data_IF_954138559889
#
_entry.id   IF_954138559889
#
_cell.length_a   1.000
_cell.length_b   1.000
_cell.length_c   1.000
_cell.angle_alpha   90.00
_cell.angle_beta   90.00
_cell.angle_gamma   90.00
#
_symmetry.space_group_name_H-M   'P 1'
#
loop_
_entity.id
_entity.type
_entity.pdbx_description
1 polymer ?
#
# COMPACT_ATOMS: atom_id res chain seq x y z
N UNK A 1 14.49 -1.89 -31.54
CA UNK A 1 14.52 -2.04 -30.20
C UNK A 1 12.89 -0.95 -29.97
N UNK A 2 11.93 -2.04 -29.10
CA UNK A 2 10.29 -1.57 -28.78
C UNK A 2 10.18 0.00 -28.63
N UNK A 3 10.12 0.73 -28.39
CA UNK A 3 9.90 2.15 -27.56
C UNK A 3 9.63 2.05 -26.27
N UNK A 4 8.26 0.98 -26.34
CA UNK A 4 7.62 0.46 -24.93
C UNK A 4 9.00 -0.19 -23.71
N UNK A 5 9.86 -0.82 -24.37
CA UNK A 5 10.98 -1.22 -23.77
C UNK A 5 11.62 -0.63 -23.22
N UNK A 6 12.16 0.69 -24.17
CA UNK A 6 13.55 1.56 -23.82
C UNK A 6 12.75 3.02 -22.88
N UNK A 7 11.16 2.79 -22.73
CA UNK A 7 10.54 3.77 -21.75
C UNK A 7 10.48 2.70 -20.75
N UNK A 8 10.09 1.97 -20.37
CA UNK A 8 10.82 1.19 -19.01
C UNK A 8 11.75 0.76 -18.27
N UNK A 9 12.44 1.11 -18.97
CA UNK A 9 13.69 1.30 -18.56
C UNK A 9 14.85 2.36 -18.31
N UNK A 10 14.51 3.65 -18.74
CA UNK A 10 15.09 4.83 -17.97
C UNK A 10 13.92 5.04 -16.40
N UNK A 11 15.49 5.80 -16.24
CA UNK A 11 15.30 6.82 -14.68
C UNK A 11 14.01 8.11 -14.90
N UNK A 12 12.85 7.55 -14.24
CA UNK A 12 11.77 9.14 -14.75
C UNK A 12 11.69 9.75 -13.18
N UNK A 13 11.42 10.95 -12.85
CA UNK A 13 10.42 11.54 -11.98
C UNK A 13 9.66 11.54 -12.68
N UNK A 14 8.14 11.33 -11.43
CA UNK A 14 6.92 11.24 -11.70
C UNK A 14 6.17 12.66 -10.78
N UNK A 15 5.69 13.22 -10.85
CA UNK A 15 4.89 13.98 -10.41
C UNK A 15 3.38 13.11 -10.43
N UNK A 16 2.84 12.60 -8.40
CA UNK A 16 1.60 12.33 -8.40
C UNK A 16 0.96 13.44 -7.68
N UNK A 17 -0.38 13.62 -8.23
CA UNK A 17 -1.23 14.16 -7.52
C UNK A 17 -2.02 13.12 -6.53
N UNK A 18 -2.41 12.92 -5.43
CA UNK A 18 -2.90 12.16 -4.60
C UNK A 18 -4.17 13.13 -3.80
N UNK A 19 -5.35 12.27 -4.03
CA UNK A 19 -6.27 13.20 -3.61
C UNK A 19 -5.64 13.54 -1.92
N UNK A 20 -6.57 14.71 -1.29
CA UNK A 20 -6.26 15.28 -0.09
C UNK A 20 -6.70 14.27 0.88
N UNK A 21 -7.30 14.36 2.19
CA UNK A 21 -7.49 13.99 3.00
C UNK A 21 -9.21 14.75 3.31
N UNK A 22 -9.99 14.22 2.33
CA UNK A 22 -11.20 14.75 1.93
C UNK A 22 -12.09 13.69 2.45
N UNK A 23 -13.17 13.43 3.16
CA UNK A 23 -13.94 12.43 3.52
C UNK A 23 -14.54 11.67 2.17
N UNK A 24 -14.65 12.41 1.04
CA UNK A 24 -15.22 11.93 -0.33
C UNK A 24 -14.91 11.04 -1.06
N UNK A 25 -13.53 10.23 -0.68
CA UNK A 25 -12.75 9.70 -1.61
C UNK A 25 -13.64 8.61 -1.64
N UNK A 26 -14.48 8.46 -3.01
CA UNK A 26 -15.67 7.61 -3.01
C UNK A 26 -14.80 6.02 -3.90
N UNK A 27 -14.47 5.04 -2.54
CA UNK A 27 -13.96 3.74 -2.87
C UNK A 27 -15.48 2.90 -1.91
N UNK A 28 -16.10 2.45 -3.08
CA UNK A 28 -17.06 1.09 -2.73
C UNK A 28 -16.41 0.14 -2.15
N UNK A 29 -16.64 -0.19 -0.85
CA UNK A 29 -15.86 -1.63 -0.19
C UNK A 29 -17.05 -2.58 -0.11
N UNK A 30 -16.68 -3.74 -0.30
CA UNK A 30 -17.53 -4.98 -0.27
C UNK A 30 -16.78 -5.93 0.46
N UNK A 31 -17.19 -6.37 1.73
CA UNK A 31 -16.98 -7.47 2.82
C UNK A 31 -17.04 -8.86 1.44
N UNK A 32 -15.95 -9.18 0.85
CA UNK A 32 -15.85 -10.60 0.31
C UNK A 32 -15.20 -11.49 1.22
N UNK A 33 -16.07 -13.10 0.72
CA UNK A 33 -14.88 -14.31 1.22
C UNK A 33 -13.89 -14.59 0.39
N UNK A 34 -13.11 -15.53 0.72
CA UNK A 34 -11.68 -15.86 0.22
C UNK A 34 -12.12 -16.44 -1.22
N UNK A 35 -13.35 -17.62 -0.83
CA UNK A 35 -14.06 -18.25 -1.91
C UNK A 35 -14.44 -17.01 -3.42
N UNK A 36 -15.47 -16.08 -2.70
CA UNK A 36 -15.65 -15.33 -3.85
C UNK A 36 -14.77 -14.33 -4.37
N UNK A 37 -13.24 -14.12 -3.56
CA UNK A 37 -12.01 -13.46 -4.23
C UNK A 37 -11.70 -14.47 -5.22
N UNK A 38 -11.38 -15.46 -5.51
CA UNK A 38 -10.91 -16.58 -6.04
C UNK A 38 -11.76 -16.48 -7.08
N UNK A 39 -13.69 -16.68 -7.15
CA UNK A 39 -14.23 -16.67 -8.27
C UNK A 39 -14.23 -15.68 -9.15
N UNK A 40 -14.38 -14.43 -8.33
CA UNK A 40 -13.99 -13.04 -9.21
C UNK A 40 -12.40 -13.00 -9.62
N UNK A 41 -11.42 -13.56 -9.25
CA UNK A 41 -10.52 -13.70 -10.04
C UNK A 41 -10.26 -14.80 -11.47
N UNK A 42 -11.09 -15.91 -11.00
CA UNK A 42 -11.03 -16.91 -12.22
C UNK A 42 -11.76 -16.20 -13.55
N UNK A 43 -12.80 -15.62 -12.84
CA UNK A 43 -13.75 -15.36 -14.02
C UNK A 43 -13.01 -13.74 -14.70
N UNK A 44 -12.25 -12.63 -14.23
CA UNK A 44 -11.07 -12.11 -14.46
C UNK A 44 -10.21 -12.94 -15.67
N UNK A 45 -9.63 -13.68 -15.29
CA UNK A 45 -8.83 -14.64 -16.19
C UNK A 45 -9.69 -14.75 -17.70
N UNK A 46 -10.60 -15.23 -17.16
CA UNK A 46 -11.38 -15.86 -18.15
C UNK A 46 -11.48 -14.93 -19.18
N UNK A 47 -12.09 -13.88 -19.06
CA UNK A 47 -12.46 -12.45 -19.27
C UNK A 47 -11.37 -11.87 -20.36
N UNK A 48 -10.38 -11.64 -19.75
CA UNK A 48 -8.58 -11.51 -20.04
C UNK A 48 -8.08 -12.42 -21.52
N UNK A 49 -8.38 -13.43 -21.43
CA UNK A 49 -8.36 -14.51 -22.23
C UNK A 49 -9.36 -14.65 -22.90
N UNK A 50 -10.85 -14.45 -23.40
CA UNK A 50 -11.53 -13.93 -24.58
C UNK A 50 -11.38 -12.73 -24.82
N UNK A 51 -10.78 -11.76 -24.43
CA UNK A 51 -10.13 -10.38 -24.97
C UNK A 51 -9.40 -10.47 -26.18
N UNK A 52 -7.90 -11.57 -25.70
CA UNK A 52 -6.79 -11.56 -26.41
C UNK A 52 -6.72 -12.44 -27.44
N UNK A 53 -8.16 -13.96 -27.26
CA UNK A 53 -8.46 -14.46 -28.67
C UNK A 53 -9.36 -13.38 -29.77
N UNK A 54 -10.09 -12.82 -29.29
CA UNK A 54 -11.01 -11.69 -30.09
C UNK A 54 -9.97 -10.57 -30.88
N UNK A 55 -8.98 -10.11 -30.04
CA UNK A 55 -8.20 -8.97 -30.86
C UNK A 55 -7.07 -9.88 -31.66
N UNK A 56 -7.29 -10.93 -31.88
CA UNK A 56 -6.01 -11.45 -33.14
C UNK A 56 -7.14 -11.34 -34.36
N UNK A 57 -8.34 -10.99 -34.52
CA UNK A 57 -9.21 -10.72 -35.67
C UNK A 57 -9.61 -9.74 -35.75
N UNK A 58 -9.35 -8.88 -35.24
CA UNK A 58 -9.74 -7.07 -35.27
C UNK A 58 -8.50 -5.91 -35.70
N UNK A 59 -8.41 -5.36 -36.80
CA UNK A 59 -7.33 -4.36 -37.14
C UNK A 59 -7.85 -3.45 -35.77
N UNK A 60 -7.57 -2.62 -35.26
CA UNK A 60 -8.07 -1.31 -34.19
C UNK A 60 -7.88 -0.34 -35.25
N UNK A 61 -8.78 0.08 -35.47
CA UNK A 61 -9.71 1.54 -36.15
C UNK A 61 -8.79 2.59 -34.98
N UNK A 62 -8.50 3.72 -35.66
CA UNK A 62 -7.22 4.52 -35.12
C UNK A 62 -8.63 5.74 -34.43
N UNK A 63 -9.63 5.39 -33.97
CA UNK A 63 -11.31 6.29 -33.92
C UNK A 63 -11.17 6.89 -32.50
N UNK A 64 -10.46 6.20 -31.46
CA UNK A 64 -10.20 6.81 -29.82
C UNK A 64 -9.07 7.83 -29.62
N UNK A 65 -8.79 9.31 -30.81
CA UNK A 65 -8.36 10.45 -30.38
C UNK A 65 -8.94 11.83 -30.40
N UNK A 66 -10.31 11.53 -30.02
CA UNK A 66 -11.20 12.39 -30.05
C UNK A 66 -12.11 12.96 -28.50
N UNK A 67 -11.33 12.34 -27.43
CA UNK A 67 -11.35 12.60 -26.01
C UNK A 67 -11.00 13.18 -25.01
N UNK A 68 -9.81 13.74 -25.94
CA UNK A 68 -8.98 15.12 -25.10
C UNK A 68 -10.16 16.01 -25.29
N UNK A 69 -11.38 16.38 -24.83
CA UNK A 69 -11.88 17.34 -24.47
C UNK A 69 -11.17 17.70 -22.72
N UNK A 70 -10.67 19.03 -23.25
CA UNK A 70 -10.15 19.85 -21.62
C UNK A 70 -11.60 20.49 -21.04
N UNK A 71 -12.32 19.12 -20.21
CA UNK A 71 -13.07 19.66 -19.14
C UNK A 71 -12.17 20.17 -18.05
N UNK A 72 -12.32 21.30 -17.89
CA UNK A 72 -11.63 22.28 -17.25
C UNK A 72 -12.98 21.95 -16.21
N UNK A 73 -13.20 20.66 -15.91
CA UNK A 73 -14.67 20.56 -14.45
C UNK A 73 -13.15 21.02 -13.24
N UNK A 74 -13.20 22.33 -13.20
CA UNK A 74 -12.64 22.91 -12.04
C UNK A 74 -13.81 22.95 -10.68
N UNK A 75 -14.52 21.60 -10.18
CA UNK A 75 -14.53 21.08 -9.51
C UNK A 75 -13.91 21.66 -8.45
N UNK A 76 -13.62 22.74 -7.96
CA UNK A 76 -13.07 23.66 -7.36
C UNK A 76 -12.66 23.39 -6.09
N UNK A 77 -12.12 22.87 -5.29
CA UNK A 77 -12.40 22.40 -3.53
C UNK A 77 -11.32 21.21 -3.39
N UNK A 78 -10.81 20.06 -4.38
CA UNK A 78 -10.34 19.20 -3.75
C UNK A 78 -8.39 19.35 -3.82
N UNK A 79 -7.99 20.01 -2.51
CA UNK A 79 -6.55 20.11 -2.29
C UNK A 79 -5.87 18.78 -2.70
N UNK A 80 -4.51 18.91 -3.42
CA UNK A 80 -4.17 17.75 -3.69
C UNK A 80 -2.84 17.48 -2.89
N UNK A 81 -2.57 16.69 -2.79
CA UNK A 81 -1.16 16.41 -2.28
C UNK A 81 0.25 15.91 -3.49
N UNK A 82 1.10 16.89 -3.51
CA UNK A 82 1.91 16.15 -4.60
C UNK A 82 2.82 15.69 -4.67
N UNK A 83 3.38 14.22 -4.85
CA UNK A 83 4.33 13.65 -4.63
C UNK A 83 5.00 13.34 -5.91
N UNK A 84 6.47 13.75 -5.62
CA UNK A 84 7.33 13.28 -6.48
C UNK A 84 8.19 11.98 -6.15
N UNK A 85 8.43 11.33 -7.52
CA UNK A 85 9.04 10.33 -7.17
C UNK A 85 9.64 9.67 -8.51
N UNK A 86 11.23 9.13 -7.74
CA UNK A 86 11.88 8.82 -9.02
C UNK A 86 12.03 7.17 -9.32
N UNK A 87 11.48 6.79 -10.56
CA UNK A 87 11.82 5.23 -11.26
C UNK A 87 12.99 5.07 -11.31
N UNK A 88 12.66 3.85 -11.03
CA UNK A 88 14.00 2.74 -11.58
C UNK A 88 13.72 2.04 -12.54
N UNK A 89 14.83 1.47 -13.55
CA UNK A 89 14.12 0.25 -14.68
C UNK A 89 13.83 -0.84 -14.13
N UNK A 90 13.09 -1.27 -14.69
CA UNK A 90 12.27 -2.88 -14.25
C UNK A 90 13.25 -4.07 -14.25
N UNK A 91 14.42 -3.76 -15.40
CA UNK A 91 15.23 -4.97 -15.37
C UNK A 91 16.07 -5.03 -14.22
N UNK A 92 16.71 -4.07 -13.00
CA UNK A 92 17.03 -3.36 -11.71
C UNK A 92 16.21 -4.29 -10.58
N UNK A 93 15.06 -4.20 -10.38
CA UNK A 93 14.14 -3.93 -9.31
C UNK A 93 12.49 -4.31 -9.84
N UNK A 94 11.73 -4.52 -9.52
CA UNK A 94 10.67 -4.75 -9.24
C UNK A 94 9.75 -3.61 -8.62
N UNK A 95 10.51 -3.61 -7.12
CA UNK A 95 9.91 -1.88 -7.12
C UNK A 95 10.22 -1.19 -7.35
N UNK A 96 10.90 -0.67 -8.18
CA UNK A 96 11.16 0.42 -8.94
C UNK A 96 9.87 1.24 -9.73
N UNK A 97 9.29 0.18 -10.05
CA UNK A 97 8.04 0.95 -11.05
C UNK A 97 6.62 0.72 -10.05
N UNK A 98 5.88 2.09 -10.46
CA UNK A 98 4.60 2.45 -9.92
C UNK A 98 3.75 1.42 -10.20
N UNK A 99 3.05 0.92 -8.76
CA UNK A 99 2.40 -0.06 -9.00
C UNK A 99 0.59 0.53 -8.39
N UNK A 100 -0.26 0.51 -9.71
CA UNK A 100 -1.69 0.23 -9.29
C UNK A 100 -2.59 0.45 -8.06
N UNK A 101 -1.99 -0.36 -7.04
CA UNK A 101 -2.30 -0.84 -5.70
C UNK A 101 -1.94 0.67 -4.80
N UNK A 102 -0.29 0.82 -5.16
CA UNK A 102 0.20 1.85 -4.61
C UNK A 102 -0.75 3.51 -4.15
N UNK A 103 -1.26 3.64 -5.70
CA UNK A 103 -2.35 4.69 -6.23
C UNK A 103 -3.23 5.10 -5.10
N UNK A 104 -4.14 3.67 -5.31
CA UNK A 104 -5.66 3.09 -4.96
C UNK A 104 -5.38 3.44 -3.40
N UNK A 105 -4.41 2.32 -2.70
CA UNK A 105 -4.15 2.58 -1.11
C UNK A 105 -4.13 4.01 -1.50
N UNK A 106 -3.30 4.89 -1.55
CA UNK A 106 -3.04 6.27 -0.97
C UNK A 106 -3.84 6.81 -0.97
N UNK A 107 -5.56 6.92 -2.18
CA UNK A 107 -6.15 7.80 -2.50
C UNK A 107 -7.11 7.19 -1.46
N UNK A 108 -7.55 5.67 -1.46
CA UNK A 108 -7.60 4.97 -0.01
C UNK A 108 -7.58 5.70 1.32
N UNK A 109 -6.54 5.60 1.62
CA UNK A 109 -6.14 6.64 3.07
C UNK A 109 -6.02 7.90 3.48
N UNK A 110 -6.59 8.40 2.08
CA UNK A 110 -7.07 10.12 2.46
C UNK A 110 -7.95 10.07 3.08
N UNK A 111 -8.77 9.08 2.83
CA UNK A 111 -10.15 9.17 3.72
C UNK A 111 -10.39 8.27 4.34
N UNK A 112 -9.38 7.58 5.61
CA UNK A 112 -9.80 6.79 6.00
C UNK A 112 -8.75 6.39 7.11
N UNK A 113 -7.23 7.32 6.93
CA UNK A 113 -6.47 7.08 7.85
C UNK A 113 -6.59 7.96 9.59
N UNK A 114 -7.41 8.41 9.56
CA UNK A 114 -8.12 9.28 10.73
C UNK A 114 -8.84 8.35 11.20
N UNK A 115 -9.74 7.92 10.72
CA UNK A 115 -10.23 6.62 11.79
C UNK A 115 -9.58 5.17 11.65
N UNK A 116 -8.39 5.04 11.17
CA UNK A 116 -7.10 4.05 11.49
C UNK A 116 -6.41 4.20 12.96
N UNK A 117 -5.88 5.79 12.55
CA UNK A 117 -4.50 6.33 14.06
C UNK A 117 -5.07 7.91 13.56
N UNK A 118 -6.03 8.05 14.63
CA UNK A 118 -6.53 9.37 14.80
C UNK A 118 -5.09 9.99 15.51
N UNK A 119 -5.14 11.33 15.57
CA UNK A 119 -4.57 12.25 15.99
C UNK A 119 -4.86 12.05 17.80
N UNK A 120 -3.33 11.70 18.33
CA UNK A 120 -3.08 11.90 19.69
C UNK A 120 -3.97 13.09 20.32
N UNK A 121 -4.58 12.86 21.67
CA UNK A 121 -5.57 13.93 22.25
C UNK A 121 -4.45 14.52 23.19
N UNK A 122 -3.76 13.92 23.93
CA UNK A 122 -2.69 14.44 24.51
C UNK A 122 -1.68 15.00 24.70
N UNK A 123 -1.19 16.29 24.68
CA UNK A 123 -0.11 17.16 24.73
C UNK A 123 1.10 15.93 25.07
N UNK A 124 1.78 15.62 23.83
CA UNK A 124 2.94 15.10 24.83
C UNK A 124 3.31 13.10 23.95
N UNK A 125 1.88 13.69 23.94
CA UNK A 125 1.50 11.46 23.28
C UNK A 125 2.24 11.45 22.58
N UNK A 126 2.94 9.85 22.36
CA UNK A 126 3.73 9.53 21.25
C UNK A 126 3.20 9.41 19.74
N UNK A 127 3.28 10.15 18.77
CA UNK A 127 3.08 9.87 17.54
C UNK A 127 2.66 8.88 16.81
N UNK A 128 1.34 8.33 16.25
CA UNK A 128 1.29 7.08 16.21
C UNK A 128 2.07 6.53 15.03
N UNK A 129 3.59 5.18 14.93
CA UNK A 129 3.86 4.97 14.04
C UNK A 129 3.50 3.85 12.95
N UNK A 130 3.64 4.84 11.47
CA UNK A 130 2.67 3.63 10.12
C UNK A 130 4.38 3.14 9.95
N UNK A 131 3.93 1.89 9.70
CA UNK A 131 5.51 1.41 9.09
C UNK A 131 5.05 0.82 7.32
N UNK A 132 4.88 0.85 6.17
CA UNK A 132 4.81 0.50 5.00
C UNK A 132 6.23 -0.68 4.75
N UNK A 133 5.61 -1.66 4.35
CA UNK A 133 6.22 -3.13 4.36
C UNK A 133 6.85 -3.14 2.33
N UNK A 134 7.74 -3.50 1.83
CA UNK A 134 7.69 -3.61 0.72
C UNK A 134 7.29 -2.03 -0.23
N UNK A 135 7.96 -0.84 0.11
CA UNK A 135 7.27 0.64 -0.14
C UNK A 135 7.63 0.71 -1.70
N UNK A 136 8.63 0.04 -2.29
CA UNK A 136 8.62 0.43 -3.45
C UNK A 136 9.16 1.99 -3.92
N UNK A 137 8.29 2.80 -4.73
CA UNK A 137 8.27 3.65 -4.77
C UNK A 137 8.44 4.66 -3.63
N UNK A 138 7.48 3.93 -2.48
CA UNK A 138 7.47 5.30 -1.21
C UNK A 138 6.09 6.00 -1.61
N UNK A 139 5.31 5.94 -2.31
CA UNK A 139 3.85 6.84 -2.75
C UNK A 139 2.84 6.83 -1.44
N UNK A 140 2.57 5.68 -1.07
CA UNK A 140 1.97 5.50 0.55
C UNK A 140 2.38 6.46 1.17
N UNK A 141 3.47 5.75 1.70
CA UNK A 141 3.82 6.83 3.31
C UNK A 141 4.39 8.15 3.03
N UNK A 142 4.54 8.91 1.59
CA UNK A 142 5.52 9.92 1.32
C UNK A 142 3.63 10.73 1.23
N UNK A 143 2.79 10.00 0.69
CA UNK A 143 1.61 10.91 0.79
C UNK A 143 0.99 11.22 2.35
N UNK A 144 1.29 9.88 3.54
CA UNK A 144 0.93 10.33 4.29
C UNK A 144 1.86 10.99 5.69
N UNK A 145 2.68 10.98 4.99
CA UNK A 145 3.70 11.73 5.66
C UNK A 145 3.67 13.20 5.43
N UNK A 146 3.02 13.76 4.28
CA UNK A 146 2.81 15.18 3.54
C UNK A 146 1.62 15.17 4.34
N UNK A 147 0.34 14.54 4.24
CA UNK A 147 -0.71 14.99 4.54
C UNK A 147 -0.93 14.96 6.36
N UNK A 148 -0.38 13.87 7.12
CA UNK A 148 -0.73 13.47 8.57
C UNK A 148 0.58 13.71 9.05
N UNK A 149 0.80 14.96 9.22
CA UNK A 149 2.26 15.67 10.52
C UNK A 149 1.75 15.31 11.43
N UNK A 150 1.17 14.70 12.16
CA UNK A 150 0.97 13.82 13.46
C UNK A 150 1.84 12.18 13.42
N UNK A 151 1.57 11.79 12.30
CA UNK A 151 2.36 10.51 12.31
C UNK A 151 3.64 10.63 12.06
N UNK A 152 4.41 9.38 12.79
CA UNK A 152 5.51 8.71 12.04
C UNK A 152 5.40 8.01 11.18
N UNK A 153 6.37 8.04 9.85
CA UNK A 153 5.92 7.62 8.96
C UNK A 153 7.53 6.32 8.47
N UNK A 154 7.61 5.35 8.51
CA UNK A 154 8.52 4.50 7.83
C UNK A 154 8.29 3.98 6.79
N UNK A 155 9.12 4.28 5.62
CA UNK A 155 9.05 3.63 4.30
C UNK A 155 10.20 2.25 4.75
N UNK A 156 9.88 1.38 4.00
CA UNK A 156 10.92 -0.09 4.71
C UNK A 156 10.52 -1.03 2.81
N UNK A 157 11.87 -1.34 2.46
CA UNK A 157 11.86 -2.30 1.40
C UNK A 157 13.23 -3.20 1.80
N UNK A 158 13.25 -4.64 1.14
CA UNK A 158 14.44 -5.02 1.27
C UNK A 158 15.48 -4.85 0.55
N UNK A 159 15.53 -4.21 -0.56
CA UNK A 159 16.17 -4.43 -1.79
C UNK A 159 16.92 -3.19 -1.74
N UNK A 160 18.32 -3.25 -1.45
CA UNK A 160 19.04 -1.93 -1.16
C UNK A 160 19.08 -0.85 -2.22
N UNK A 161 18.94 -1.22 -3.03
CA UNK A 161 18.77 -0.09 -4.67
C UNK A 161 17.24 0.50 -4.21
N UNK A 162 16.33 -0.05 -3.78
CA UNK A 162 15.03 0.27 -3.56
C UNK A 162 15.47 1.37 -2.15
N UNK A 163 15.84 0.60 -1.17
CA UNK A 163 16.08 1.67 -0.17
C UNK A 163 17.01 2.89 -0.19
N UNK A 164 17.62 3.24 -0.85
CA UNK A 164 18.47 3.92 -1.70
C UNK A 164 17.37 5.13 -2.19
N UNK A 165 16.91 4.37 -3.10
CA UNK A 165 15.55 5.18 -4.29
C UNK A 165 14.75 5.67 -3.63
N UNK A 166 14.31 4.81 -1.94
CA UNK A 166 13.43 5.66 -1.46
C UNK A 166 13.80 7.25 -0.68
N UNK A 167 14.78 6.97 -0.33
CA UNK A 167 15.95 8.05 0.78
C UNK A 167 15.65 9.16 -0.56
N UNK A 168 16.06 8.85 -1.82
CA UNK A 168 16.41 9.57 -3.17
C UNK A 168 15.00 10.34 -3.02
N UNK A 169 13.61 9.55 -3.04
CA UNK A 169 12.00 9.98 -3.12
C UNK A 169 11.74 10.83 -2.18
N UNK A 170 12.12 10.35 -0.55
CA UNK A 170 12.04 11.62 0.42
C UNK A 170 12.79 12.98 0.13
N UNK A 171 13.90 13.16 -0.23
CA UNK A 171 14.20 13.89 -0.66
C UNK A 171 13.36 14.93 -1.56
N UNK A 172 13.13 14.33 -2.49
CA UNK A 172 12.08 15.30 -3.48
C UNK A 172 10.87 15.77 -3.08
N UNK A 173 10.70 15.08 -2.06
CA UNK A 173 8.96 15.59 -1.12
C UNK A 173 9.71 16.34 0.46
N UNK A 174 10.70 16.18 0.67
CA UNK A 174 10.80 16.98 2.01
C UNK A 174 11.87 17.89 2.11
N UNK A 175 12.37 18.82 2.92
CA UNK A 175 13.35 19.47 2.76
C UNK A 175 14.16 19.30 3.90
N UNK A 176 15.36 19.39 3.54
CA UNK A 176 16.81 18.66 4.35
C UNK A 176 17.36 19.62 5.40
N UNK A 177 17.36 19.71 7.16
CA UNK A 177 17.10 17.95 7.29
C UNK A 177 15.54 17.62 7.70
N UNK A 178 14.98 16.64 7.46
CA UNK A 178 13.64 16.08 7.48
C UNK A 178 12.90 16.94 8.77
N UNK A 179 11.53 16.91 9.00
CA UNK A 179 11.66 17.08 10.87
C UNK A 179 11.64 15.84 11.58
N UNK A 180 12.11 15.98 12.43
CA UNK A 180 12.51 14.92 13.46
C UNK A 180 11.10 14.32 13.33
N UNK A 181 10.80 12.92 13.47
CA UNK A 181 10.21 11.96 13.70
C UNK A 181 8.78 11.80 12.58
N UNK A 182 8.61 12.13 11.34
CA UNK A 182 8.04 12.45 10.57
C UNK A 182 8.16 11.51 9.33
N UNK A 183 9.58 11.17 9.20
CA UNK A 183 9.83 10.17 8.04
C UNK A 183 10.79 9.49 8.18
N UNK A 184 11.44 8.23 8.43
CA UNK A 184 12.25 7.73 7.93
C UNK A 184 12.19 7.02 6.45
N UNK A 185 13.45 5.87 6.49
CA UNK A 185 13.81 4.89 5.49
C UNK A 185 14.68 3.73 6.09
N UNK A 186 14.45 2.64 5.65
CA UNK A 186 14.79 1.56 6.21
C UNK A 186 15.10 0.38 5.55
N UNK A 187 15.99 -0.32 5.79
CA UNK A 187 16.10 -1.68 5.30
C UNK A 187 15.30 -2.65 5.89
N UNK A 188 14.20 -3.60 5.58
CA UNK A 188 13.44 -4.64 5.99
C UNK A 188 12.96 -5.97 5.35
N UNK A 189 13.75 -6.94 5.38
CA UNK A 189 13.19 -8.47 4.83
C UNK A 189 12.12 -8.53 5.56
N UNK A 190 10.79 -8.76 5.14
CA UNK A 190 9.65 -9.57 5.92
C UNK A 190 10.00 -11.12 5.90
N UNK A 191 10.80 -11.78 5.26
CA UNK A 191 11.51 -12.69 4.89
C UNK A 191 12.40 -12.87 6.13
N UNK A 192 12.72 -12.47 7.31
CA UNK A 192 13.51 -12.73 8.34
C UNK A 192 12.42 -13.29 9.72
N UNK A 193 11.20 -12.60 9.10
CA UNK A 193 10.20 -13.06 9.87
C UNK A 193 9.68 -14.10 10.04
N UNK A 194 9.88 -15.66 11.01
CA UNK A 194 9.44 -17.05 10.40
C UNK A 194 9.57 -17.07 12.08
N UNK A 195 8.49 -18.18 12.51
CA UNK A 195 8.15 -18.54 13.75
C UNK A 195 9.14 -18.70 14.74
N UNK A 196 10.17 -19.42 13.98
CA UNK A 196 11.44 -19.90 14.83
C UNK A 196 12.36 -18.50 15.50
N UNK A 197 12.03 -17.21 14.29
CA UNK A 197 12.72 -15.80 14.63
C UNK A 197 11.85 -14.31 14.66
N UNK A 198 11.11 -14.74 14.86
CA UNK A 198 9.70 -13.72 14.99
C UNK A 198 10.38 -12.73 16.24
N UNK A 199 10.61 -13.44 17.51
CA UNK A 199 11.06 -12.20 18.63
C UNK A 199 12.75 -12.16 18.27
N UNK A 200 13.43 -12.11 17.36
CA UNK A 200 14.57 -12.05 17.29
C UNK A 200 15.29 -11.36 15.68
N UNK A 201 13.88 -11.37 14.88
CA UNK A 201 14.40 -11.04 13.43
C UNK A 201 14.77 -9.48 13.63
N UNK A 202 16.07 -8.88 12.78
CA UNK A 202 16.66 -7.18 13.06
C UNK A 202 15.38 -6.09 12.38
N UNK A 203 15.40 -5.22 13.62
CA UNK A 203 14.59 -4.48 13.30
C UNK A 203 15.30 -3.33 12.65
N UNK A 204 14.96 -2.44 12.21
CA UNK A 204 15.51 -1.10 11.36
C UNK A 204 15.48 -0.32 12.84
N UNK A 205 16.70 0.33 12.87
CA UNK A 205 17.20 1.08 14.24
C UNK A 205 16.26 2.50 14.42
N UNK A 206 15.53 2.85 13.33
CA UNK A 206 14.31 4.06 13.38
C UNK A 206 13.09 3.46 14.31
N UNK A 207 12.97 1.53 14.30
CA UNK A 207 11.88 0.79 15.10
C UNK A 207 12.67 0.69 16.21
N UNK A 208 13.70 0.72 16.73
CA UNK A 208 14.28 0.25 17.75
C UNK A 208 14.28 1.38 18.66
N UNK A 209 13.92 2.84 17.98
CA UNK A 209 14.70 3.74 18.94
C UNK A 209 12.71 4.21 19.66
N UNK A 210 11.37 3.67 19.12
CA UNK A 210 10.35 3.77 19.54
C UNK A 210 9.76 2.44 21.06
N UNK A 211 10.82 1.81 20.75
CA UNK A 211 10.65 0.18 21.86
C UNK A 211 11.91 0.81 23.44
N UNK A 212 10.27 1.69 24.60
CA UNK A 212 10.91 1.69 25.81
C UNK A 212 11.43 0.54 26.46
N UNK A 213 10.88 -0.78 26.57
CA UNK A 213 11.35 -2.32 26.85
C UNK A 213 10.63 -3.27 26.09
N UNK A 214 10.62 -3.25 24.66
CA UNK A 214 10.33 -4.55 23.85
C UNK A 214 10.57 -4.05 21.64
N UNK A 215 11.74 -4.26 21.71
CA UNK A 215 11.71 -3.97 20.13
C UNK A 215 10.84 -4.60 19.13
N UNK A 216 9.07 -4.89 19.99
CA UNK A 216 8.48 -5.46 19.22
C UNK A 216 6.83 -5.24 19.67
N UNK A 217 5.73 -5.09 18.32
CA UNK A 217 4.73 -4.55 18.91
C UNK A 217 4.41 -3.07 19.03
N UNK A 218 5.23 -2.20 18.16
CA UNK A 218 5.22 -0.60 18.29
C UNK A 218 4.54 -0.40 17.16
N UNK A 219 4.38 -0.69 16.27
CA UNK A 219 3.37 -0.31 15.04
C UNK A 219 1.92 0.00 15.39
N UNK A 220 1.57 0.91 14.70
CA UNK A 220 0.15 1.37 15.15
C UNK A 220 -0.66 1.02 13.92
N UNK A 221 -0.14 1.32 12.14
CA UNK A 221 -0.39 1.03 11.27
C UNK A 221 0.57 0.04 9.90
N UNK A 222 0.36 -0.90 10.02
CA UNK A 222 1.11 -1.52 8.88
C UNK A 222 0.55 -1.64 7.40
N UNK A 223 1.63 -1.21 6.38
CA UNK A 223 0.74 -1.27 5.42
C UNK A 223 1.52 -1.81 3.98
N UNK A 224 0.90 -2.49 3.10
CA UNK A 224 1.63 -2.84 1.82
C UNK A 224 0.67 -2.71 0.78
N UNK A 225 1.16 -2.18 -0.16
CA UNK A 225 0.24 -2.34 -1.28
C UNK A 225 1.27 -2.89 -2.10
N UNK A 226 0.32 -3.78 -2.56
CA UNK A 226 1.07 -4.76 -4.10
C UNK A 226 1.41 -6.01 -3.72
N UNK A 227 2.26 -6.29 -2.09
CA UNK A 227 3.17 -7.11 -1.99
C UNK A 227 3.31 -8.73 -1.64
N UNK A 228 1.92 -8.94 -1.91
CA UNK A 228 1.76 -10.55 -1.99
C UNK A 228 1.68 -11.48 -3.36
N UNK A 229 2.64 -11.51 -3.63
CA UNK A 229 2.92 -11.73 -5.17
C UNK A 229 3.94 -13.22 -5.39
N UNK A 230 4.68 -13.29 -3.86
CA UNK A 230 5.67 -14.68 -4.20
C UNK A 230 5.35 -15.56 -3.41
N UNK A 231 5.62 -17.02 -2.87
CA UNK A 231 4.81 -17.74 -1.83
C UNK A 231 6.14 -17.37 -0.78
N UNK A 232 7.16 -16.88 -0.75
CA UNK A 232 7.46 -16.25 0.50
C UNK A 232 6.65 -15.01 1.40
N UNK A 233 6.07 -14.40 0.59
CA UNK A 233 5.66 -12.74 1.18
C UNK A 233 4.22 -13.48 1.81
N UNK A 234 4.12 -14.43 2.14
CA UNK A 234 3.16 -15.28 3.11
C UNK A 234 3.58 -15.09 5.21
N UNK A 235 4.88 -14.87 4.89
CA UNK A 235 5.58 -14.39 5.69
C UNK A 235 5.34 -13.19 6.39
N UNK A 236 4.59 -12.40 5.55
CA UNK A 236 4.26 -10.87 6.34
C UNK A 236 3.06 -11.38 7.66
N UNK A 237 2.44 -12.94 7.89
CA UNK A 237 1.38 -12.63 8.94
C UNK A 237 2.46 -12.53 10.06
N UNK A 238 3.70 -13.23 9.90
CA UNK A 238 4.78 -12.82 11.15
C UNK A 238 4.94 -11.56 11.23
N UNK A 239 5.42 -10.74 10.18
CA UNK A 239 5.97 -9.07 10.37
C UNK A 239 4.89 -8.52 11.06
N UNK A 240 3.02 -8.85 10.84
CA UNK A 240 1.99 -8.16 11.92
C UNK A 240 1.91 -8.81 12.92
N UNK A 241 2.42 -10.21 13.05
CA UNK A 241 1.92 -10.68 14.46
C UNK A 241 3.54 -9.80 15.33
N UNK A 242 4.95 -9.74 14.98
CA UNK A 242 5.73 -9.11 15.44
C UNK A 242 5.49 -7.59 16.17
N UNK A 243 5.08 -7.23 14.95
CA UNK A 243 5.32 -5.96 14.67
C UNK A 243 4.03 -5.07 15.13
N UNK A 244 3.01 -5.47 15.44
CA UNK A 244 1.49 -4.76 15.43
C UNK A 244 1.83 -4.38 17.05
N UNK A 245 1.05 -3.12 17.64
CA UNK A 245 1.67 -2.91 19.08
C UNK A 245 -0.09 -3.89 19.50
N UNK A 246 0.48 -4.08 20.66
CA UNK A 246 -0.87 -4.85 21.15
C UNK A 246 -2.04 -3.40 21.57
N UNK A 247 -2.86 -4.07 21.68
CA UNK A 247 -4.46 -3.31 22.06
C UNK A 247 -4.38 -3.15 23.21
N UNK A 248 -4.56 -1.68 23.64
CA UNK A 248 -3.97 -1.57 25.35
C UNK A 248 -4.91 -0.50 25.42
N UNK A 249 -5.46 0.21 25.29
CA UNK A 249 -6.43 1.84 25.06
C UNK A 249 -7.89 1.21 23.95
N UNK A 250 -9.32 1.13 24.95
CA UNK A 250 -10.36 0.30 23.88
C UNK A 250 -10.97 1.72 23.48
N UNK A 251 -10.69 3.00 23.76
CA UNK A 251 -10.90 3.93 23.58
C UNK A 251 -10.46 4.38 21.77
N UNK A 252 -9.01 4.30 21.85
CA UNK A 252 -8.61 4.20 20.41
C UNK A 252 -8.79 2.66 19.56
N UNK A 253 -8.66 3.16 18.01
CA UNK A 253 -8.70 1.72 17.35
C UNK A 253 -8.01 0.89 17.31
N UNK A 254 -7.94 -0.71 17.12
CA UNK A 254 -7.05 -1.38 17.55
C UNK A 254 -5.52 -1.19 16.73
N UNK A 255 -4.82 -1.59 16.42
CA UNK A 255 -3.74 -1.56 15.95
C UNK A 255 -3.59 -2.53 14.87
N UNK A 256 -3.91 -2.32 13.03
CA UNK A 256 -3.79 -2.63 12.55
C UNK A 256 -2.90 -2.99 11.09
N UNK A 257 -3.25 -4.17 10.55
CA UNK A 257 -2.58 -4.12 9.10
C UNK A 257 -3.19 -3.95 7.97
N UNK A 258 -3.37 -2.97 7.08
CA UNK A 258 -3.76 -3.12 5.75
C UNK A 258 -2.71 -3.48 4.72
N UNK A 259 -3.58 -4.40 3.82
CA UNK A 259 -2.82 -4.14 2.49
C UNK A 259 -3.59 -4.30 1.41
N UNK A 260 -3.42 -3.75 0.28
CA UNK A 260 -4.03 -3.77 -0.76
C UNK A 260 -3.12 -5.04 -1.81
N UNK A 261 -4.01 -5.01 -2.32
CA UNK A 261 -3.41 -6.69 -3.41
C UNK A 261 -4.68 -6.46 -4.78
N UNK A 262 -3.52 -6.85 -6.21
CA UNK A 262 -5.07 -7.30 -7.05
C UNK A 262 -5.08 -8.81 -7.11
N UNK A 263 -6.69 -8.91 -7.08
CA UNK A 263 -7.20 -10.71 -6.92
C UNK A 263 -6.48 -10.95 -7.85
N UNK A 264 -5.81 -11.27 -8.73
CA UNK A 264 -5.00 -12.21 -9.64
C UNK A 264 -3.79 -12.73 -9.28
N UNK A 265 -3.21 -12.28 -8.18
CA UNK A 265 -2.52 -12.48 -7.47
C UNK A 265 -2.05 -13.98 -6.97
N UNK A 266 -1.13 -14.93 -7.04
CA UNK A 266 -1.65 -16.74 -7.28
C UNK A 266 -1.36 -16.78 -5.62
N UNK A 267 -0.78 -16.13 -4.67
CA UNK A 267 -0.79 -16.48 -3.04
C UNK A 267 -1.61 -15.93 -2.20
N UNK A 268 -2.67 -15.27 -2.86
CA UNK A 268 -3.55 -14.70 -1.64
C UNK A 268 -4.13 -15.24 -0.85
N UNK A 269 -4.47 -17.00 -1.10
CA UNK A 269 -4.85 -17.95 -0.13
C UNK A 269 -3.91 -18.11 0.66
N UNK A 270 -2.71 -18.82 0.32
CA UNK A 270 -1.81 -18.94 1.58
C UNK A 270 -1.10 -17.46 2.29
N UNK A 271 -1.64 -16.48 1.89
CA UNK A 271 -1.40 -15.68 2.69
C UNK A 271 -2.21 -15.59 4.20
N UNK A 272 -3.85 -15.52 3.63
CA UNK A 272 -5.06 -15.54 4.35
C UNK A 272 -4.93 -16.65 5.75
N UNK A 273 -4.46 -17.86 5.07
CA UNK A 273 -4.18 -18.60 5.69
C UNK A 273 -2.95 -18.77 6.67
N UNK A 274 -2.47 -18.08 6.37
CA UNK A 274 -0.96 -17.61 7.16
C UNK A 274 -1.31 -16.98 8.64
N UNK A 275 -2.22 -15.90 7.75
CA UNK A 275 -3.15 -14.93 9.09
C UNK A 275 -3.59 -15.67 10.06
N UNK A 276 -4.41 -16.60 9.59
CA UNK A 276 -5.18 -17.46 10.47
C UNK A 276 -4.15 -18.22 11.22
N UNK A 277 -3.55 -19.16 10.67
CA UNK A 277 -2.51 -19.65 11.50
C UNK A 277 -1.68 -19.15 12.55
N UNK A 278 -1.72 -18.03 11.96
CA UNK A 278 -0.37 -16.76 12.89
C UNK A 278 -1.39 -16.16 14.13
N UNK A 279 -2.68 -16.72 14.15
CA UNK A 279 -3.78 -15.97 15.47
C UNK A 279 -4.02 -14.83 15.09
N UNK A 280 -4.42 -14.22 13.78
CA UNK A 280 -4.76 -13.06 13.35
C UNK A 280 -5.76 -13.09 13.21
N UNK A 281 -6.63 -11.80 12.78
CA UNK A 281 -8.64 -11.72 11.98
C UNK A 281 -8.02 -11.09 10.71
N UNK A 282 -8.59 -11.43 9.75
CA UNK A 282 -8.06 -10.26 8.90
C UNK A 282 -9.96 -10.83 8.38
N UNK A 283 -10.31 -9.00 7.78
CA UNK A 283 -11.34 -8.74 7.02
C UNK A 283 -11.31 -8.63 5.52
N UNK A 284 -11.00 -9.19 4.63
CA UNK A 284 -11.32 -9.15 3.10
C UNK A 284 -12.45 -8.25 2.25
N UNK A 285 -11.72 -7.14 2.19
CA UNK A 285 -13.05 -6.09 1.77
C UNK A 285 -12.71 -5.98 -0.39
N UNK A 286 -13.64 -6.07 -1.34
CA UNK A 286 -13.16 -5.84 -2.23
C UNK A 286 -13.53 -4.31 -2.57
N UNK A 287 -11.85 -3.73 -3.18
CA UNK A 287 -12.57 -1.70 -3.46
C UNK A 287 -12.52 -1.96 -4.92
N UNK A 288 -12.92 -0.88 -4.94
CA UNK A 288 -13.44 -0.45 -6.49
C UNK A 288 -13.89 0.83 -6.30
N UNK A 289 -12.87 1.46 -7.39
CA UNK A 289 -12.80 3.37 -7.40
C UNK A 289 -13.56 3.58 -7.89
N UNK A 290 -13.80 4.89 -7.27
CA UNK A 290 -15.15 5.53 -8.14
C UNK A 290 -14.97 5.83 -9.40
N UNK A 291 -16.05 6.05 -10.50
CA UNK A 291 -15.24 6.19 -12.14
C UNK A 291 -14.73 7.31 -12.13
N UNK A 292 -15.21 8.61 -11.32
CA UNK A 292 -13.95 9.86 -11.01
C UNK A 292 -12.26 10.04 -10.47
N UNK A 293 -12.23 8.52 -9.79
CA UNK A 293 -11.30 8.21 -8.82
C UNK A 293 -10.28 7.40 -10.18
N UNK A 294 -11.41 6.72 -10.81
CA UNK A 294 -10.83 5.90 -11.67
C UNK A 294 -9.97 6.45 -13.19
N UNK A 295 -10.94 7.47 -13.20
CA UNK A 295 -10.50 8.16 -14.35
C UNK A 295 -8.99 9.23 -14.45
N UNK A 296 -9.24 9.61 -12.74
CA UNK A 296 -7.81 10.41 -12.42
C UNK A 296 -6.94 9.65 -12.32
N UNK A 297 -7.00 8.34 -11.60
CA UNK A 297 -6.01 7.20 -11.76
C UNK A 297 -5.48 6.91 -12.97
N UNK A 298 -6.23 6.76 -13.83
CA UNK A 298 -5.46 6.70 -15.94
C UNK A 298 -4.90 8.00 -16.53
N UNK A 299 -5.18 8.77 -15.52
CA UNK A 299 -4.64 10.40 -15.88
C UNK A 299 -3.24 10.38 -15.54
N UNK A 300 -3.11 9.75 -13.99
CA UNK A 300 -1.67 9.60 -13.25
C UNK A 300 -0.85 8.86 -13.98
N UNK A 301 -1.37 7.68 -14.56
CA UNK A 301 -0.38 6.75 -14.58
C UNK A 301 -0.96 5.64 -15.73
N UNK A 302 -0.53 5.64 -17.37
CA UNK A 302 -0.79 5.63 -18.37
C UNK A 302 -1.21 4.09 -18.48
N UNK A 303 -0.45 2.73 -17.16
CA UNK A 303 -0.60 1.62 -16.82
C UNK A 303 -1.51 1.23 -16.50
N UNK A 304 -2.71 2.37 -15.84
CA UNK A 304 -3.31 1.56 -15.03
C UNK A 304 -4.90 0.79 -15.96
N UNK A 305 -4.73 -0.24 -15.33
CA UNK A 305 -5.25 -1.29 -15.40
C UNK A 305 -7.08 -1.28 -15.89
N UNK A 306 -7.11 -1.11 -17.25
CA UNK A 306 -9.04 -1.24 -16.84
C UNK A 306 -9.52 -2.54 -16.82
N UNK A 307 -10.13 -2.62 -15.82
CA UNK A 307 -10.59 -3.56 -15.02
C UNK A 307 -10.10 -4.41 -13.87
N UNK A 308 -9.01 -3.28 -13.47
CA UNK A 308 -7.78 -4.28 -12.41
C UNK A 308 -9.20 -4.63 -11.13
N UNK A 309 -9.25 -5.28 -10.54
CA UNK A 309 -10.01 -5.86 -9.29
C UNK A 309 -8.98 -6.19 -8.15
N UNK A 310 -9.11 -4.91 -7.10
CA UNK A 310 -8.12 -4.87 -5.94
C UNK A 310 -9.08 -5.91 -4.65
N UNK A 311 -8.35 -6.33 -3.96
CA UNK A 311 -9.16 -6.28 -2.23
C UNK A 311 -8.00 -5.56 -1.37
N UNK A 312 -8.76 -5.14 -0.04
CA UNK A 312 -8.19 -5.35 0.99
C UNK A 312 -8.16 -5.76 1.61
N UNK A 313 -7.21 -6.05 2.53
CA UNK A 313 -7.14 -6.95 3.99
C UNK A 313 -6.94 -6.21 4.89
N UNK A 314 -8.03 -5.77 5.66
CA UNK A 314 -7.89 -5.19 7.19
C UNK A 314 -6.98 -6.25 8.08
N UNK A 315 -5.68 -6.31 8.94
CA UNK A 315 -5.54 -7.21 9.96
C UNK A 315 -5.63 -6.76 11.20
N UNK A 316 -6.00 -7.23 11.70
CA UNK A 316 -5.57 -7.60 13.38
C UNK A 316 -5.14 -8.40 14.40
N UNK A 317 -4.94 -8.18 15.50
CA UNK A 317 -4.97 -8.83 16.43
C UNK A 317 -6.22 -9.71 16.93
N UNK A 318 -6.04 -10.97 17.27
CA UNK A 318 -7.55 -11.50 17.55
C UNK A 318 -7.38 -10.95 19.49
N UNK A 319 -8.56 -10.87 20.07
CA UNK A 319 -8.71 -10.82 21.25
C UNK A 319 -8.35 -12.05 22.22
N UNK A 320 -7.71 -11.77 23.15
CA UNK A 320 -7.01 -12.85 23.93
C UNK A 320 -9.03 -13.38 24.23
N UNK A 321 -8.34 -14.84 24.03
CA UNK A 321 -9.79 -15.77 24.16
C UNK A 321 -9.98 -15.65 25.98
N UNK A 322 -11.16 -15.30 26.24
CA UNK A 322 -11.27 -15.04 27.74
C UNK A 322 -11.15 -16.37 28.08
N UNK A 323 -10.90 -16.83 29.11
CA UNK A 323 -9.93 -17.71 29.95
C UNK A 323 -11.64 -18.04 31.00
N UNK A 324 -12.56 -19.47 30.12
CA UNK A 324 -13.68 -19.41 30.90
C UNK A 324 -13.14 -20.50 32.23
N UNK A 325 -13.44 -19.76 33.04
CA UNK A 325 -13.17 -20.11 34.35
C UNK A 325 -14.29 -21.53 34.42
#
# INVERSE_FOLDING_TARGET
MDPILLSLNARRTLELRIPATDKRVNCSNTIETLSGLEAAAAALRRAVCARAAAGRNGTIGSDDEDLLEDDDDDDGLHAHCLIRVQTLPVAQSIGGKLWDASLLMSAWLAGSVVDLVPPASAAGARRPLVLEVGAGLGVVGLALAKQCPWLHVTLSDYDTEIVENLERNAALNFASPRPEHTLDVAALDFRDFTPASIDKAPLPQCLQQHADAGLYGQVDLLLGADVVYEKTHCQLAHVCLALLAPHTDERRPPPCAVFFSNISRPYIRDFVEGLDAAGLSCRIERVVPSEALARRLRRTHEGWGVGAIFCMFHVTRRPPVAEVD
#
